data_IF_995334083683
#
_entry.id   IF_995334083683
#
_cell.length_a   1.000
_cell.length_b   1.000
_cell.length_c   1.000
_cell.angle_alpha   90.00
_cell.angle_beta   90.00
_cell.angle_gamma   90.00
#
_symmetry.space_group_name_H-M   'P 1'
#
loop_
_entity.id
_entity.type
_entity.pdbx_description
1 polymer ?
#
# COMPACT_ATOMS: atom_id res chain seq x y z
N UNK A 1 11.44 20.35 41.10
CA UNK A 1 12.62 19.66 39.32
C UNK A 1 13.25 20.27 38.38
N UNK A 2 14.50 20.41 38.44
CA UNK A 2 15.16 21.38 37.27
C UNK A 2 14.61 20.99 35.69
N UNK A 3 14.01 22.71 35.60
CA UNK A 3 13.13 22.42 33.90
C UNK A 3 14.17 22.52 33.09
N UNK A 4 15.12 22.58 33.47
CA UNK A 4 16.57 23.07 32.24
C UNK A 4 16.65 22.16 31.39
N UNK A 5 17.17 22.28 30.18
CA UNK A 5 17.81 21.57 29.19
C UNK A 5 19.36 21.84 29.10
N UNK A 6 20.16 20.70 29.30
CA UNK A 6 21.60 20.97 28.58
C UNK A 6 22.09 20.77 27.32
N UNK A 7 22.19 21.48 26.84
CA UNK A 7 23.33 21.49 25.84
C UNK A 7 24.51 21.20 25.24
N UNK A 8 24.86 20.22 24.63
CA UNK A 8 26.37 20.61 24.66
C UNK A 8 26.48 20.74 23.10
N UNK A 9 27.41 21.35 23.05
CA UNK A 9 27.74 22.00 21.21
C UNK A 9 29.07 22.08 21.26
N UNK A 10 29.99 20.98 20.70
CA UNK A 10 31.57 21.65 21.38
C UNK A 10 31.77 20.80 22.72
N UNK A 11 32.87 21.94 22.95
CA UNK A 11 32.95 22.05 24.42
C UNK A 11 32.04 22.74 25.20
N UNK A 12 31.07 23.23 24.82
CA UNK A 12 30.50 24.77 25.72
C UNK A 12 29.07 23.62 25.81
N UNK A 13 28.49 23.64 27.45
CA UNK A 13 27.63 23.57 27.73
C UNK A 13 26.39 24.55 28.40
N UNK A 14 25.16 24.48 26.71
CA UNK A 14 24.31 25.64 27.04
C UNK A 14 23.07 25.12 28.34
N UNK A 15 22.68 26.04 29.16
CA UNK A 15 21.78 25.86 29.83
C UNK A 15 20.40 26.23 29.48
N UNK A 16 19.33 25.66 28.89
CA UNK A 16 18.35 25.93 28.02
C UNK A 16 17.22 26.04 29.58
N UNK A 17 16.77 27.05 29.98
CA UNK A 17 15.95 27.26 30.68
C UNK A 17 14.45 27.74 30.55
N UNK A 18 14.65 28.23 29.04
CA UNK A 18 13.41 28.41 28.59
C UNK A 18 13.13 27.66 27.21
N UNK A 19 12.36 26.60 27.55
CA UNK A 19 12.22 25.40 26.51
C UNK A 19 11.12 25.72 25.08
N UNK A 20 11.05 27.34 25.11
CA UNK A 20 10.28 27.68 23.76
C UNK A 20 10.90 27.77 23.03
N UNK A 21 12.03 27.63 22.83
CA UNK A 21 12.87 28.11 21.39
C UNK A 21 12.47 26.38 20.90
N UNK A 22 13.35 25.12 21.71
CA UNK A 22 12.74 23.67 21.25
C UNK A 22 11.94 23.61 20.56
N UNK A 23 10.56 24.33 21.68
CA UNK A 23 9.31 24.35 20.77
C UNK A 23 8.96 24.22 19.48
N UNK A 24 9.41 25.74 19.32
CA UNK A 24 9.31 26.35 18.08
C UNK A 24 9.91 25.96 16.71
N UNK A 25 11.66 25.11 17.08
CA UNK A 25 12.02 24.83 16.06
C UNK A 25 11.46 23.16 15.65
N UNK A 26 11.16 22.78 16.83
CA UNK A 26 10.20 21.11 16.45
C UNK A 26 9.27 21.54 15.56
N UNK A 27 8.09 22.42 16.30
CA UNK A 27 7.38 22.57 15.23
C UNK A 27 7.41 22.62 13.83
N UNK A 28 8.27 23.84 13.43
CA UNK A 28 8.79 24.41 12.31
C UNK A 28 8.92 23.08 11.42
N UNK A 29 10.15 22.43 11.99
CA UNK A 29 10.62 20.76 11.47
C UNK A 29 9.33 19.91 10.98
N UNK A 30 8.38 19.85 12.12
CA UNK A 30 7.60 18.84 11.54
C UNK A 30 6.32 19.46 10.60
N UNK A 31 6.30 20.89 10.24
CA UNK A 31 5.62 21.43 9.80
C UNK A 31 6.12 21.27 8.10
N UNK A 32 7.29 21.38 8.13
CA UNK A 32 8.27 21.57 6.92
C UNK A 32 8.46 20.23 6.69
N UNK A 33 7.82 18.78 7.56
CA UNK A 33 8.12 17.42 7.08
C UNK A 33 9.12 16.59 7.22
N UNK A 34 10.52 17.34 7.49
CA UNK A 34 11.84 16.93 7.91
C UNK A 34 11.96 16.04 9.28
N UNK A 35 10.85 16.13 10.18
CA UNK A 35 11.14 15.20 11.16
C UNK A 35 10.33 14.20 11.50
N UNK A 36 9.02 13.64 10.83
CA UNK A 36 8.25 12.96 11.14
C UNK A 36 9.06 11.08 10.68
N UNK A 37 10.02 11.08 9.21
CA UNK A 37 10.71 9.65 9.40
C UNK A 37 11.62 9.18 10.00
N UNK A 38 12.01 10.40 10.67
CA UNK A 38 13.66 10.63 11.40
C UNK A 38 13.12 9.94 13.53
N UNK A 39 12.13 10.88 13.60
CA UNK A 39 11.44 10.46 15.11
C UNK A 39 10.35 9.67 15.35
N UNK A 40 10.07 9.18 14.34
CA UNK A 40 9.58 7.61 14.38
C UNK A 40 9.83 6.59 14.94
N UNK A 41 11.15 6.78 15.08
CA UNK A 41 12.01 5.37 14.78
C UNK A 41 12.66 5.82 16.79
N UNK A 42 12.35 6.89 17.17
CA UNK A 42 12.94 7.30 18.77
C UNK A 42 11.96 7.17 19.78
N UNK A 43 10.66 7.56 19.00
CA UNK A 43 9.31 7.72 19.99
C UNK A 43 8.33 6.64 19.41
N UNK A 44 7.83 5.22 19.57
CA UNK A 44 6.89 4.36 19.23
C UNK A 44 5.51 5.26 19.78
N UNK A 45 4.88 6.13 18.83
CA UNK A 45 3.56 6.60 19.09
C UNK A 45 3.47 6.24 17.62
N UNK A 46 1.75 5.61 17.34
CA UNK A 46 0.84 5.75 16.55
C UNK A 46 0.91 6.22 15.55
N UNK A 47 0.80 6.32 13.92
CA UNK A 47 0.42 6.84 12.97
C UNK A 47 -1.04 8.20 13.22
N UNK A 48 -1.59 8.00 14.22
CA UNK A 48 -3.21 8.70 14.58
C UNK A 48 -3.29 9.97 15.19
N UNK A 49 -2.43 10.49 15.61
CA UNK A 49 -2.04 11.69 16.59
C UNK A 49 -1.98 12.57 15.29
N UNK A 50 -2.77 13.64 15.72
CA UNK A 50 -2.79 15.61 14.89
C UNK A 50 -1.20 16.15 15.37
N UNK A 51 -1.03 16.43 14.57
CA UNK A 51 0.56 17.71 14.76
C UNK A 51 0.90 17.66 16.28
N UNK A 52 -0.24 18.77 17.15
CA UNK A 52 -0.22 19.38 17.85
C UNK A 52 -0.34 18.05 18.90
N UNK A 53 -0.80 17.49 19.31
CA UNK A 53 -0.87 16.22 19.87
C UNK A 53 0.77 15.44 20.08
N UNK A 54 1.34 15.35 18.73
CA UNK A 54 2.66 14.75 18.65
C UNK A 54 3.31 15.83 18.86
N UNK A 55 3.70 16.56 18.62
CA UNK A 55 4.08 17.74 19.54
C UNK A 55 4.46 17.79 20.96
N UNK A 56 3.14 17.84 21.46
CA UNK A 56 3.15 17.74 22.96
C UNK A 56 3.48 17.00 23.49
N UNK A 57 3.37 15.41 22.85
CA UNK A 57 3.95 14.18 23.52
C UNK A 57 5.29 14.19 23.19
N UNK A 58 6.12 14.50 22.21
CA UNK A 58 7.66 14.73 22.01
C UNK A 58 7.97 15.95 23.17
N UNK A 59 7.42 16.33 23.36
CA UNK A 59 7.80 17.17 23.94
C UNK A 59 7.64 16.72 26.23
N UNK A 60 6.47 16.39 26.29
CA UNK A 60 6.71 15.03 27.26
C UNK A 60 7.18 14.18 27.59
N UNK A 61 8.03 13.56 26.12
CA UNK A 61 8.78 12.64 26.77
C UNK A 61 10.34 12.83 26.42
N UNK A 62 10.57 14.30 26.03
CA UNK A 62 11.96 14.85 26.48
C UNK A 62 11.69 15.47 27.92
N UNK A 63 10.97 15.56 28.89
CA UNK A 63 11.28 16.35 30.06
C UNK A 63 10.72 14.88 30.79
N UNK A 64 10.54 13.52 30.32
CA UNK A 64 10.26 12.23 31.43
C UNK A 64 11.47 11.83 31.55
N UNK A 65 12.51 11.64 30.25
CA UNK A 65 13.62 10.84 30.51
C UNK A 65 14.99 11.13 29.91
N UNK A 66 16.07 10.85 30.84
CA UNK A 66 16.82 12.15 30.78
C UNK A 66 17.92 11.12 29.70
N UNK A 67 18.04 10.14 29.59
CA UNK A 67 18.89 8.95 28.39
C UNK A 67 18.35 9.78 27.41
N UNK A 68 17.18 9.45 27.04
CA UNK A 68 16.57 9.84 25.67
C UNK A 68 15.95 11.07 25.30
N UNK A 69 16.29 11.86 26.65
CA UNK A 69 16.32 13.51 25.92
C UNK A 69 17.50 13.91 25.37
N UNK A 70 18.66 12.81 25.48
CA UNK A 70 19.85 13.73 25.02
C UNK A 70 20.10 13.51 23.58
N UNK A 71 19.40 12.01 23.17
CA UNK A 71 19.70 11.50 21.96
C UNK A 71 18.49 12.23 21.07
N UNK A 72 17.28 12.39 21.67
CA UNK A 72 16.37 12.96 20.72
C UNK A 72 16.66 14.45 20.50
N UNK A 73 17.42 15.44 21.53
CA UNK A 73 18.04 16.72 21.01
C UNK A 73 19.20 16.63 20.41
N UNK A 74 20.14 15.92 20.17
CA UNK A 74 21.05 15.29 19.25
C UNK A 74 20.31 15.34 17.98
N UNK A 75 19.51 14.32 17.75
CA UNK A 75 18.71 14.49 16.79
C UNK A 75 18.12 15.49 15.77
N UNK A 76 17.72 16.62 16.89
CA UNK A 76 16.60 17.86 16.48
C UNK A 76 18.01 18.50 15.66
N UNK A 77 19.06 19.04 16.70
CA UNK A 77 20.41 19.48 15.87
C UNK A 77 21.00 19.16 15.16
N UNK A 78 21.07 17.82 15.04
CA UNK A 78 21.31 17.31 13.24
C UNK A 78 20.63 17.51 12.24
N UNK A 79 19.20 17.41 12.72
CA UNK A 79 18.69 17.20 11.53
C UNK A 79 18.19 19.46 11.33
N UNK A 80 18.68 19.88 12.10
CA UNK A 80 18.68 21.78 11.81
C UNK A 80 19.89 21.66 10.89
N UNK A 81 20.86 21.52 11.69
CA UNK A 81 22.20 21.65 10.94
C UNK A 81 21.66 20.95 9.35
N UNK A 82 21.59 20.04 9.22
CA UNK A 82 21.03 19.26 7.90
C UNK A 82 20.64 19.99 6.50
N UNK A 83 19.31 20.99 7.16
CA UNK A 83 18.48 21.63 6.54
C UNK A 83 17.88 22.90 6.52
N UNK A 84 18.64 23.78 7.40
CA UNK A 84 18.50 24.69 7.89
C UNK A 84 20.05 25.75 7.79
N UNK A 85 21.14 24.87 9.00
CA UNK A 85 22.29 25.50 9.38
C UNK A 85 22.80 26.12 7.85
N UNK A 86 23.21 25.81 6.67
CA UNK A 86 23.75 26.16 5.50
C UNK A 86 23.06 27.26 5.05
N UNK A 87 21.90 27.25 4.83
CA UNK A 87 21.13 28.56 4.72
C UNK A 87 21.08 29.61 5.62
N UNK A 88 21.14 29.48 6.88
CA UNK A 88 21.62 30.16 7.67
C UNK A 88 22.46 31.14 8.26
N UNK A 89 23.79 29.80 7.89
CA UNK A 89 24.89 30.50 7.69
C UNK A 89 25.14 31.68 6.07
N UNK A 90 24.76 31.01 4.94
CA UNK A 90 24.52 32.09 3.71
C UNK A 90 24.19 33.80 4.06
N UNK A 91 22.57 32.75 5.33
CA UNK A 91 22.10 34.69 5.14
C UNK A 91 23.01 35.61 6.10
N UNK A 92 23.44 34.83 6.70
CA UNK A 92 24.37 35.94 7.74
C UNK A 92 26.01 36.20 7.34
N UNK A 93 26.49 35.31 6.27
CA UNK A 93 27.86 35.55 5.61
C UNK A 93 28.50 36.76 5.69
N UNK A 94 27.38 37.76 5.34
CA UNK A 94 28.26 39.40 5.39
C UNK A 94 28.06 39.92 6.80
N UNK A 95 27.71 39.28 7.80
CA UNK A 95 27.64 39.92 9.07
C UNK A 95 25.80 39.79 9.39
N UNK A 96 25.97 39.85 10.93
CA UNK A 96 24.90 39.85 11.72
C UNK A 96 24.76 41.33 12.23
N UNK A 97 24.21 42.25 11.10
CA UNK A 97 23.24 43.35 11.40
C UNK A 97 21.55 43.36 11.93
N UNK A 98 21.44 44.56 12.23
CA UNK A 98 20.26 45.03 12.66
C UNK A 98 18.80 44.74 11.36
N UNK A 99 18.98 45.01 10.55
CA UNK A 99 18.05 45.21 9.27
C UNK A 99 18.13 43.84 8.95
N UNK A 100 18.83 42.51 8.94
CA UNK A 100 18.83 41.52 8.76
C UNK A 100 18.50 40.66 10.00
N UNK A 101 18.53 41.18 11.30
CA UNK A 101 18.10 40.64 11.85
C UNK A 101 16.64 40.10 11.89
N UNK A 102 16.27 41.28 12.52
CA UNK A 102 14.53 42.35 11.89
C UNK A 102 13.83 41.30 10.70
N UNK A 103 14.63 41.58 9.51
CA UNK A 103 13.74 40.90 7.99
C UNK A 103 13.81 39.11 8.73
N UNK A 104 14.77 38.36 9.36
CA UNK A 104 14.75 36.90 8.95
C UNK A 104 13.62 36.53 10.13
N UNK A 105 14.00 37.25 12.01
CA UNK A 105 12.27 37.28 12.76
C UNK A 105 11.15 37.34 12.04
N UNK A 106 11.14 38.73 10.80
CA UNK A 106 9.66 38.06 10.25
C UNK A 106 9.16 37.41 9.32
N UNK A 107 10.67 36.59 8.97
CA UNK A 107 10.29 35.63 7.85
C UNK A 107 10.48 34.00 8.50
N UNK A 108 10.85 33.71 9.35
CA UNK A 108 11.20 32.75 10.26
C UNK A 108 10.64 32.63 11.61
N UNK A 109 10.88 33.23 12.49
CA UNK A 109 10.51 33.81 14.14
C UNK A 109 12.29 33.72 14.47
N UNK A 110 11.51 34.43 16.22
CA UNK A 110 13.07 34.86 16.98
C UNK A 110 13.35 33.92 17.65
N UNK A 111 12.53 32.28 17.54
CA UNK A 111 13.02 31.42 18.27
C UNK A 111 14.09 30.81 17.67
N UNK A 112 13.68 30.50 15.83
CA UNK A 112 14.31 30.04 15.38
C UNK A 112 15.76 30.79 15.21
N UNK A 113 16.00 31.60 15.01
CA UNK A 113 16.58 32.70 15.16
C UNK A 113 18.04 32.22 16.36
N UNK A 114 17.61 32.64 17.03
CA UNK A 114 17.93 32.35 18.59
C UNK A 114 18.98 30.98 18.93
N UNK A 115 18.23 29.74 18.05
CA UNK A 115 18.29 28.43 17.93
C UNK A 115 19.65 28.59 16.74
N UNK A 116 19.67 28.82 15.67
CA UNK A 116 20.45 29.35 14.77
C UNK A 116 21.71 30.19 15.47
N UNK A 117 21.58 30.98 16.35
CA UNK A 117 23.05 31.66 17.16
C UNK A 117 23.32 31.18 17.70
N UNK A 118 22.50 30.02 18.49
CA UNK A 118 23.39 29.03 19.39
C UNK A 118 23.90 28.08 19.09
N UNK A 119 23.88 27.30 17.89
CA UNK A 119 24.65 26.49 16.66
C UNK A 119 25.92 26.68 16.02
N UNK A 120 25.25 28.20 15.62
CA UNK A 120 26.48 29.02 15.00
C UNK A 120 27.54 29.53 15.78
N UNK A 121 27.46 29.82 17.09
CA UNK A 121 28.39 30.18 17.69
C UNK A 121 28.17 31.95 17.61
N UNK A 122 26.90 32.27 16.90
CA UNK A 122 26.76 34.05 17.00
C UNK A 122 25.45 34.55 17.84
N UNK A 123 25.34 33.56 19.13
CA UNK A 123 24.60 33.94 20.21
C UNK A 123 24.94 35.83 20.52
N UNK A 124 26.09 35.97 20.88
CA UNK A 124 27.13 37.33 20.86
C UNK A 124 26.23 38.53 20.16
N UNK A 125 25.62 38.64 19.16
CA UNK A 125 25.63 39.49 18.53
C UNK A 125 24.15 39.66 18.38
N UNK A 126 23.48 38.64 18.53
CA UNK A 126 21.81 38.49 18.74
C UNK A 126 21.81 38.86 20.55
N UNK A 127 22.79 38.88 21.83
CA UNK A 127 22.32 39.55 22.73
C UNK A 127 22.64 40.75 22.99
N UNK A 128 23.81 40.99 22.00
CA UNK A 128 23.74 42.51 21.76
C UNK A 128 22.52 43.46 20.78
N UNK A 129 22.09 42.47 20.10
CA UNK A 129 20.55 42.92 19.39
C UNK A 129 19.59 43.55 20.64
N UNK A 130 19.56 42.36 20.87
CA UNK A 130 18.49 41.81 22.57
C UNK A 130 19.05 43.08 23.36
N UNK A 131 20.01 43.54 23.75
CA UNK A 131 20.60 44.19 25.01
C UNK A 131 19.95 46.09 24.39
N UNK A 132 20.30 45.98 23.43
CA UNK A 132 20.06 47.33 22.63
C UNK A 132 18.63 48.06 22.38
N UNK A 133 17.87 46.83 22.09
CA UNK A 133 16.07 46.85 21.63
C UNK A 133 15.15 47.61 23.11
N UNK A 134 15.84 48.73 23.84
CA UNK A 134 14.65 49.56 24.73
C UNK A 134 14.62 50.82 23.66
N UNK A 135 14.35 50.36 22.16
CA UNK A 135 14.10 51.83 21.43
C UNK A 135 12.85 51.17 20.44
N UNK A 136 11.67 51.96 21.51
CA UNK A 136 10.29 52.18 19.82
C UNK A 136 10.52 52.37 19.21
N UNK A 137 10.60 51.62 18.10
CA UNK A 137 10.88 52.62 16.73
C UNK A 137 9.69 53.08 16.03
N UNK A 138 9.29 54.52 15.92
CA UNK A 138 8.52 54.93 15.09
C UNK A 138 8.75 55.31 14.65
N UNK A 139 7.99 54.85 13.19
CA UNK A 139 8.32 54.79 11.56
C UNK A 139 7.85 56.00 11.09
N UNK A 140 9.01 56.68 10.59
CA UNK A 140 8.45 57.99 10.08
C UNK A 140 7.58 57.58 8.54
N UNK A 141 6.27 57.99 9.06
CA UNK A 141 5.50 57.80 7.77
C UNK A 141 5.46 58.16 6.66
N UNK A 142 6.57 59.39 6.26
CA UNK A 142 6.33 60.67 5.23
C UNK A 142 7.12 59.83 3.80
N UNK A 143 8.04 59.52 4.15
CA UNK A 143 9.52 59.23 2.82
C UNK A 143 8.97 57.59 2.43
N UNK A 144 8.08 56.80 3.11
CA UNK A 144 7.90 55.18 3.15
C UNK A 144 6.77 54.54 2.50
N UNK A 145 5.81 55.84 1.54
CA UNK A 145 4.73 55.38 1.15
C UNK A 145 5.08 54.99 -0.46
N UNK A 146 6.25 55.93 -1.07
CA UNK A 146 6.23 55.50 -2.41
C UNK A 146 7.12 54.36 -2.58
N UNK A 147 8.36 54.13 -1.43
CA UNK A 147 8.85 52.75 -1.54
C UNK A 147 7.92 51.62 -1.26
N UNK A 148 7.15 51.64 -0.60
CA UNK A 148 6.72 50.36 0.24
C UNK A 148 5.73 50.38 -1.14
N UNK A 149 4.80 51.07 -1.91
CA UNK A 149 3.86 50.91 -2.62
C UNK A 149 4.73 50.40 -4.11
N UNK A 150 6.10 50.49 -4.07
CA UNK A 150 6.64 49.98 -5.40
C UNK A 150 7.09 48.59 -4.79
N UNK A 151 7.86 48.11 -3.36
CA UNK A 151 8.30 46.81 -2.89
C UNK A 151 6.62 46.30 -2.90
N UNK A 152 5.45 46.23 -2.44
CA UNK A 152 4.62 45.45 -2.69
C UNK A 152 4.60 45.09 -4.03
N UNK A 153 4.62 46.34 -4.80
CA UNK A 153 4.49 46.27 -6.32
C UNK A 153 5.05 44.98 -7.12
N UNK A 154 6.55 45.19 -6.82
CA UNK A 154 7.76 43.63 -7.14
C UNK A 154 7.19 42.71 -6.35
N UNK A 155 6.42 42.43 -4.64
CA UNK A 155 6.26 41.60 -4.45
C UNK A 155 5.13 40.99 -4.86
N UNK A 156 4.16 41.86 -5.27
CA UNK A 156 3.19 41.25 -6.17
C UNK A 156 3.38 40.90 -7.23
N UNK A 157 4.14 40.85 -8.09
CA UNK A 157 5.06 40.52 -9.42
C UNK A 157 5.80 39.10 -9.13
N UNK A 158 6.42 38.86 -7.98
CA UNK A 158 6.87 37.48 -8.03
C UNK A 158 6.08 36.57 -7.52
N UNK A 159 4.90 37.07 -6.44
CA UNK A 159 3.77 36.50 -5.67
C UNK A 159 3.13 35.74 -7.15
N UNK A 160 2.83 36.70 -7.84
CA UNK A 160 2.10 35.91 -9.00
C UNK A 160 2.88 35.50 -10.00
N UNK A 161 3.90 35.31 -10.77
CA UNK A 161 4.87 34.25 -11.15
C UNK A 161 4.78 33.34 -10.44
N UNK A 162 4.89 33.23 -9.15
CA UNK A 162 5.17 31.80 -8.28
C UNK A 162 3.95 31.29 -8.27
N UNK A 163 2.90 31.89 -8.31
CA UNK A 163 1.66 31.16 -8.45
C UNK A 163 0.90 30.61 -9.80
N UNK A 164 1.45 31.53 -11.21
CA UNK A 164 1.30 30.76 -12.79
C UNK A 164 2.34 29.33 -12.83
N UNK A 165 3.81 29.78 -12.30
CA UNK A 165 4.79 28.53 -12.41
C UNK A 165 4.10 27.57 -11.13
N UNK A 166 3.81 27.22 -10.47
CA UNK A 166 2.87 26.39 -9.68
C UNK A 166 2.02 25.43 -10.40
N UNK A 167 0.45 26.72 -11.07
CA UNK A 167 -0.53 25.98 -11.77
C UNK A 167 0.65 25.43 -12.34
N UNK A 168 1.35 25.81 -13.81
CA UNK A 168 1.78 24.91 -14.79
C UNK A 168 2.05 23.47 -14.36
N UNK A 169 2.73 23.65 -12.89
CA UNK A 169 3.54 22.29 -12.61
C UNK A 169 2.67 21.54 -12.26
N UNK A 170 1.57 22.48 -11.35
CA UNK A 170 0.38 21.27 -11.31
C UNK A 170 -0.71 20.44 -12.10
N UNK A 171 -0.50 21.58 -13.63
CA UNK A 171 -1.25 20.78 -14.70
C UNK A 171 -0.24 19.68 -15.26
N UNK A 172 1.37 19.96 -15.63
CA UNK A 172 1.81 18.82 -15.54
C UNK A 172 1.89 17.95 -14.72
N UNK A 173 1.68 17.68 -13.74
CA UNK A 173 1.32 16.40 -12.96
C UNK A 173 0.22 15.91 -12.84
N UNK A 174 -0.87 16.26 -13.10
CA UNK A 174 -2.49 15.93 -13.79
C UNK A 174 -2.10 15.19 -14.76
N UNK A 175 -1.50 15.80 -15.96
CA UNK A 175 -1.15 15.34 -17.19
C UNK A 175 -0.48 13.57 -17.33
N UNK A 176 0.81 13.95 -16.24
CA UNK A 176 1.22 12.74 -15.97
C UNK A 176 0.41 11.51 -14.93
N UNK A 177 -0.16 12.03 -14.20
CA UNK A 177 -0.93 11.61 -13.13
C UNK A 177 -2.11 10.60 -14.74
N UNK A 178 -2.73 11.43 -15.15
CA UNK A 178 -3.46 10.07 -16.07
C UNK A 178 -2.91 9.63 -17.22
N UNK A 179 -1.70 9.79 -17.38
CA UNK A 179 -0.85 8.78 -18.24
C UNK A 179 -0.35 7.65 -17.48
N UNK A 180 -0.22 7.89 -16.21
CA UNK A 180 -0.24 6.78 -15.32
C UNK A 180 -1.22 5.85 -15.47
N UNK A 181 -2.48 6.39 -15.13
CA UNK A 181 -4.15 5.86 -15.01
C UNK A 181 -4.30 5.05 -15.67
N UNK A 182 -3.98 5.54 -17.48
CA UNK A 182 -4.22 4.87 -18.57
C UNK A 182 -3.32 3.71 -18.69
N UNK A 183 -1.88 4.17 -18.46
CA UNK A 183 -1.03 2.12 -18.48
C UNK A 183 -1.83 1.89 -16.95
N UNK A 184 -2.66 2.07 -16.10
CA UNK A 184 -2.75 0.84 -15.20
C UNK A 184 -3.89 0.17 -15.85
N UNK A 185 -4.93 1.00 -15.89
CA UNK A 185 -5.84 0.95 -16.97
C UNK A 185 -5.58 -0.30 -17.99
N UNK A 186 -4.58 -0.29 -18.89
CA UNK A 186 -4.15 -0.99 -20.26
C UNK A 186 -3.48 -2.27 -19.31
N UNK A 187 -2.86 -2.27 -18.35
CA UNK A 187 -1.91 -3.67 -17.14
C UNK A 187 -3.16 -4.42 -16.73
N UNK A 188 -4.05 -3.59 -16.37
CA UNK A 188 -5.08 -4.29 -15.52
C UNK A 188 -6.13 -4.90 -16.34
N UNK A 189 -6.25 -4.53 -18.22
CA UNK A 189 -6.84 -5.47 -18.60
C UNK A 189 -5.93 -6.51 -19.31
N UNK A 190 -4.75 -6.12 -19.12
CA UNK A 190 -4.16 -7.61 -19.53
C UNK A 190 -3.62 -8.22 -18.99
N UNK A 191 -3.81 -7.96 -17.75
CA UNK A 191 -3.48 -9.06 -16.40
C UNK A 191 -5.09 -10.20 -16.38
N UNK A 192 -6.48 -9.58 -16.68
CA UNK A 192 -7.65 -10.09 -16.94
C UNK A 192 -7.46 -11.03 -18.16
N UNK A 193 -6.80 -10.99 -19.27
CA UNK A 193 -6.90 -11.58 -20.64
C UNK A 193 -6.03 -12.55 -20.14
N UNK A 194 -4.96 -12.26 -19.65
CA UNK A 194 -4.06 -13.63 -18.71
C UNK A 194 -4.32 -14.30 -17.84
N UNK A 195 -4.95 -14.06 -16.82
CA UNK A 195 -5.95 -15.19 -15.92
C UNK A 195 -6.86 -15.71 -16.90
N UNK A 196 -7.72 -15.10 -17.73
CA UNK A 196 -8.87 -16.25 -18.30
C UNK A 196 -8.13 -16.86 -19.30
N UNK A 197 -6.81 -16.38 -20.04
CA UNK A 197 -6.40 -17.36 -20.72
C UNK A 197 -5.58 -18.86 -20.47
N UNK A 198 -4.88 -18.49 -18.95
CA UNK A 198 -4.85 -19.39 -18.01
C UNK A 198 -5.34 -19.98 -17.41
N UNK A 199 -6.64 -20.29 -17.43
CA UNK A 199 -7.71 -20.57 -16.62
C UNK A 199 -8.37 -21.34 -17.97
N UNK A 200 -8.29 -21.32 -19.70
CA UNK A 200 -8.41 -22.05 -20.34
C UNK A 200 -7.45 -23.02 -20.52
N UNK A 201 -6.23 -22.77 -20.80
CA UNK A 201 -5.19 -23.64 -20.43
C UNK A 201 -4.75 -24.89 -19.38
N UNK A 202 -5.23 -24.18 -18.12
CA UNK A 202 -5.37 -24.98 -16.93
C UNK A 202 -6.85 -26.14 -17.20
N UNK A 203 -8.14 -25.90 -17.93
CA UNK A 203 -9.34 -26.48 -18.17
C UNK A 203 -8.69 -27.48 -19.62
N UNK A 204 -7.91 -27.20 -20.21
CA UNK A 204 -7.50 -28.18 -21.44
C UNK A 204 -7.15 -29.27 -20.55
N UNK A 205 -5.90 -28.76 -19.87
CA UNK A 205 -5.02 -29.45 -19.55
C UNK A 205 -5.23 -30.57 -18.36
N UNK A 206 -6.54 -30.61 -17.80
CA UNK A 206 -7.23 -31.12 -17.39
C UNK A 206 -8.09 -32.54 -17.98
N UNK A 207 -8.56 -31.43 -18.95
CA UNK A 207 -9.34 -32.62 -19.97
C UNK A 207 -8.44 -33.48 -20.23
N UNK A 208 -7.42 -33.03 -21.09
CA UNK A 208 -6.40 -33.95 -21.71
C UNK A 208 -5.87 -35.32 -20.63
N UNK A 209 -5.62 -34.60 -19.35
CA UNK A 209 -5.22 -35.42 -17.98
C UNK A 209 -6.42 -36.45 -17.77
N UNK A 210 -7.61 -35.99 -17.93
CA UNK A 210 -8.47 -36.61 -18.14
C UNK A 210 -9.12 -37.93 -18.83
N UNK A 211 -8.78 -37.60 -20.33
CA UNK A 211 -8.69 -38.41 -21.35
C UNK A 211 -7.40 -39.45 -21.32
N UNK A 212 -6.41 -39.02 -20.90
CA UNK A 212 -5.14 -40.36 -21.20
C UNK A 212 -5.50 -41.34 -19.61
N UNK A 213 -6.44 -41.00 -18.86
CA UNK A 213 -6.92 -41.39 -17.36
C UNK A 213 -7.48 -42.22 -18.24
N UNK A 214 -8.49 -42.32 -18.94
CA UNK A 214 -10.03 -42.83 -19.67
C UNK A 214 -9.45 -44.15 -21.09
N UNK A 215 -7.98 -43.81 -21.38
CA UNK A 215 -7.54 -44.88 -22.04
C UNK A 215 -8.02 -46.67 -22.15
N UNK A 216 -8.38 -47.30 -22.64
CA UNK A 216 -8.75 -48.50 -22.27
C UNK A 216 -9.49 -48.57 -21.29
N UNK A 217 -9.90 -47.90 -20.72
CA UNK A 217 -10.75 -48.20 -19.55
C UNK A 217 -12.20 -48.62 -19.76
N UNK A 218 -12.52 -49.29 -18.79
CA UNK A 218 -14.64 -49.70 -18.54
C UNK A 218 -15.09 -48.80 -18.57
N UNK A 219 -16.56 -48.48 -18.54
CA UNK A 219 -17.33 -47.64 -17.99
C UNK A 219 -18.80 -48.42 -18.16
N UNK A 220 -19.26 -48.56 -16.61
CA UNK A 220 -20.53 -48.95 -16.71
C UNK A 220 -21.44 -47.44 -16.51
N UNK A 221 -22.44 -47.22 -17.28
CA UNK A 221 -23.13 -46.02 -16.78
C UNK A 221 -24.80 -46.73 -17.46
N UNK A 222 -25.09 -46.29 -16.03
CA UNK A 222 -26.63 -46.23 -15.41
C UNK A 222 -27.30 -45.27 -15.51
N UNK A 223 -28.47 -45.45 -16.77
CA UNK A 223 -28.79 -44.72 -17.27
C UNK A 223 -30.21 -45.34 -17.40
N UNK A 224 -31.79 -44.07 -17.49
CA UNK A 224 -32.97 -44.55 -18.27
C UNK A 224 -32.98 -43.95 -19.58
N UNK A 225 -32.05 -44.10 -20.41
CA UNK A 225 -32.57 -43.48 -21.91
C UNK A 225 -32.17 -44.72 -22.88
N UNK A 226 -33.18 -45.10 -23.54
CA UNK A 226 -32.97 -46.25 -24.58
C UNK A 226 -32.30 -45.86 -25.68
N UNK A 227 -32.36 -44.49 -26.14
CA UNK A 227 -32.12 -43.86 -27.72
C UNK A 227 -30.33 -43.77 -27.33
N UNK A 228 -29.43 -43.82 -26.67
CA UNK A 228 -27.96 -43.17 -26.29
C UNK A 228 -26.88 -44.29 -27.33
N UNK A 229 -27.31 -45.29 -28.10
CA UNK A 229 -26.45 -45.97 -28.22
C UNK A 229 -24.92 -45.39 -29.46
N UNK A 230 -26.05 -44.66 -30.25
CA UNK A 230 -25.37 -43.98 -31.19
C UNK A 230 -24.29 -43.04 -30.83
N UNK A 231 -24.52 -42.34 -29.69
CA UNK A 231 -23.68 -41.40 -29.26
C UNK A 231 -22.78 -42.12 -27.82
N UNK A 232 -23.18 -43.52 -27.56
CA UNK A 232 -22.04 -44.17 -27.08
C UNK A 232 -20.66 -44.62 -27.78
N UNK A 233 -20.86 -44.88 -28.69
CA UNK A 233 -19.77 -45.46 -29.72
C UNK A 233 -18.92 -43.91 -30.19
N UNK A 234 -19.49 -42.63 -30.51
CA UNK A 234 -18.78 -42.06 -30.43
C UNK A 234 -17.99 -41.27 -29.10
N UNK A 235 -18.66 -41.20 -28.03
CA UNK A 235 -17.53 -40.95 -26.79
C UNK A 235 -17.00 -42.28 -26.63
N UNK A 236 -17.34 -43.01 -27.00
CA UNK A 236 -16.50 -44.56 -26.90
C UNK A 236 -14.90 -44.14 -27.97
N UNK A 237 -14.81 -43.77 -28.89
CA UNK A 237 -14.05 -43.79 -29.51
C UNK A 237 -13.25 -42.10 -29.74
N UNK A 238 -13.97 -41.13 -29.29
CA UNK A 238 -13.67 -39.80 -28.70
C UNK A 238 -12.74 -39.89 -27.20
N UNK A 239 -13.49 -40.74 -26.48
CA UNK A 239 -12.06 -41.48 -25.07
C UNK A 239 -11.18 -42.86 -25.39
N UNK A 240 -11.23 -43.08 -26.38
CA UNK A 240 -10.50 -44.33 -26.53
C UNK A 240 -10.56 -45.12 -25.53
N UNK A 241 -11.62 -45.35 -24.72
CA UNK A 241 -12.69 -46.39 -23.93
C UNK A 241 -12.29 -47.58 -24.49
N UNK A 242 -12.49 -48.73 -23.68
CA UNK A 242 -12.49 -50.38 -24.06
C UNK A 242 -13.96 -50.59 -24.42
N UNK A 243 -14.29 -50.03 -23.05
CA UNK A 243 -16.37 -50.58 -22.82
C UNK A 243 -16.82 -49.76 -22.42
N UNK A 244 -18.16 -49.13 -22.69
CA UNK A 244 -19.34 -48.59 -21.89
C UNK A 244 -20.09 -49.59 -22.14
N UNK A 245 -20.71 -49.72 -20.83
CA UNK A 245 -21.93 -50.97 -20.56
C UNK A 245 -23.25 -50.20 -20.28
N UNK A 246 -24.04 -50.10 -21.05
CA UNK A 246 -25.20 -49.86 -20.23
C UNK A 246 -26.03 -50.48 -19.29
N UNK A 247 -26.85 -50.23 -18.37
CA UNK A 247 -27.36 -50.62 -17.31
C UNK A 247 -28.96 -49.59 -17.09
N UNK A 248 -29.96 -49.78 -16.83
CA UNK A 248 -30.91 -49.48 -17.04
C UNK A 248 -31.41 -49.31 -15.11
N UNK A 249 -31.57 -47.93 -14.77
CA UNK A 249 -31.79 -47.30 -13.22
C UNK A 249 -33.56 -47.72 -12.72
N UNK A 250 -34.24 -48.37 -13.32
CA UNK A 250 -35.18 -48.58 -13.16
C UNK A 250 -35.72 -50.59 -12.97
N UNK A 251 -34.62 -51.38 -13.15
CA UNK A 251 -34.43 -52.41 -12.79
C UNK A 251 -33.60 -52.79 -12.75
N UNK A 252 -33.95 -53.55 -11.27
CA UNK A 252 -32.91 -53.99 -10.10
C UNK A 252 -32.99 -55.64 -11.33
N UNK A 253 -32.15 -55.82 -12.42
CA UNK A 253 -31.97 -56.50 -13.30
C UNK A 253 -30.92 -57.66 -12.18
N UNK A 254 -30.62 -59.07 -12.04
CA UNK A 254 -29.91 -59.76 -12.01
C UNK A 254 -28.16 -59.65 -12.10
N UNK A 255 -27.97 -58.53 -13.22
CA UNK A 255 -27.05 -58.08 -14.22
C UNK A 255 -26.17 -56.91 -13.25
N UNK A 256 -26.60 -56.40 -12.20
CA UNK A 256 -26.19 -55.34 -11.51
C UNK A 256 -25.17 -55.85 -10.42
N UNK A 257 -24.98 -57.09 -10.30
CA UNK A 257 -24.57 -57.90 -9.51
C UNK A 257 -23.40 -58.40 -10.03
N UNK A 258 -22.96 -58.21 -11.43
CA UNK A 258 -21.88 -58.75 -12.01
C UNK A 258 -20.83 -57.62 -12.78
N UNK A 259 -21.16 -56.18 -11.97
CA UNK A 259 -20.82 -54.77 -12.63
C UNK A 259 -18.86 -55.01 -12.19
N UNK A 260 -18.55 -55.53 -13.36
CA UNK A 260 -17.01 -55.33 -13.93
C UNK A 260 -16.29 -54.24 -14.60
N UNK A 261 -16.23 -53.07 -13.89
CA UNK A 261 -15.81 -51.59 -14.60
C UNK A 261 -14.75 -50.83 -13.55
N UNK A 262 -13.96 -50.27 -14.28
CA UNK A 262 -13.04 -48.93 -13.98
C UNK A 262 -13.63 -47.77 -13.24
N UNK A 263 -14.92 -47.34 -13.61
CA UNK A 263 -15.60 -46.18 -13.58
C UNK A 263 -16.98 -47.10 -13.80
N UNK A 264 -17.95 -46.44 -12.93
CA UNK A 264 -19.63 -46.36 -13.16
C UNK A 264 -20.19 -45.01 -12.63
N UNK A 265 -20.29 -44.62 -14.35
CA UNK A 265 -21.54 -43.29 -13.57
C UNK A 265 -23.09 -43.65 -13.71
N UNK A 266 -23.81 -42.79 -12.49
CA UNK A 266 -24.86 -43.61 -11.78
C UNK A 266 -25.54 -41.96 -12.33
N UNK A 267 -26.41 -42.26 -13.22
CA UNK A 267 -27.35 -40.81 -13.60
C UNK A 267 -28.86 -41.01 -12.46
N UNK A 268 -28.80 -39.94 -12.02
CA UNK A 268 -29.80 -39.86 -10.99
C UNK A 268 -31.21 -38.87 -11.06
N UNK A 269 -31.49 -38.83 -12.51
CA UNK A 269 -32.58 -37.84 -12.31
C UNK A 269 -34.00 -38.73 -12.46
N UNK A 270 -33.74 -40.11 -12.29
CA UNK A 270 -34.87 -40.78 -12.21
C UNK A 270 -34.90 -42.44 -11.49
N UNK A 271 -34.01 -41.87 -11.01
CA UNK A 271 -32.97 -43.77 -10.37
C UNK A 271 -33.65 -43.76 -8.80
N UNK A 272 -33.69 -45.34 -8.77
CA UNK A 272 -34.45 -46.08 -7.56
C UNK A 272 -33.01 -45.69 -6.70
N UNK A 273 -33.33 -45.12 -5.60
CA UNK A 273 -32.67 -44.92 -3.83
C UNK A 273 -31.67 -46.60 -3.81
N UNK A 274 -32.56 -47.26 -3.90
CA UNK A 274 -31.58 -48.63 -3.99
C UNK A 274 -30.84 -49.54 -4.65
N UNK A 275 -31.22 -49.00 -6.14
CA UNK A 275 -29.97 -49.55 -7.23
C UNK A 275 -28.53 -49.10 -6.59
N UNK A 276 -28.60 -47.93 -6.48
CA UNK A 276 -27.58 -46.29 -5.65
C UNK A 276 -26.51 -47.43 -4.91
N UNK A 277 -27.23 -47.87 -3.54
CA UNK A 277 -26.84 -48.36 -2.34
C UNK A 277 -26.17 -49.73 -2.46
N UNK A 278 -26.62 -50.44 -4.05
CA UNK A 278 -26.36 -51.51 -3.97
C UNK A 278 -24.83 -51.60 -4.49
N UNK A 279 -24.77 -50.21 -5.90
CA UNK A 279 -23.57 -50.33 -6.55
C UNK A 279 -22.68 -49.76 -5.62
N UNK A 280 -22.89 -48.44 -4.48
CA UNK A 280 -21.68 -48.48 -3.63
C UNK A 280 -21.06 -49.48 -2.98
N UNK A 281 -21.64 -49.91 -2.17
CA UNK A 281 -21.39 -51.58 -1.35
C UNK A 281 -20.27 -52.45 -2.30
N UNK A 282 -19.78 -52.11 -4.14
CA UNK A 282 -19.28 -52.63 -4.43
C UNK A 282 -18.32 -52.15 -5.56
N UNK A 283 -18.65 -51.05 -5.71
CA UNK A 283 -17.49 -49.50 -5.91
C UNK A 283 -17.18 -49.06 -5.36
N UNK A 284 -15.84 -48.60 -5.55
CA UNK A 284 -15.45 -46.91 -4.32
C UNK A 284 -15.56 -46.25 -5.68
N UNK A 285 -15.48 -45.92 -7.15
CA UNK A 285 -15.16 -45.51 -8.21
C UNK A 285 -16.54 -44.74 -9.01
N UNK A 286 -17.69 -44.22 -7.97
CA UNK A 286 -18.49 -44.13 -8.30
C UNK A 286 -19.00 -42.73 -8.93
N UNK A 287 -19.28 -42.26 -9.64
CA UNK A 287 -19.86 -40.82 -10.24
C UNK A 287 -21.02 -40.67 -10.02
N UNK A 288 -21.78 -39.75 -9.47
CA UNK A 288 -22.90 -39.63 -9.33
C UNK A 288 -23.25 -38.14 -9.99
N UNK A 289 -23.77 -38.25 -11.01
CA UNK A 289 -24.14 -37.34 -12.19
C UNK A 289 -25.72 -37.04 -12.45
N UNK A 290 -26.01 -35.64 -12.55
CA UNK A 290 -28.00 -35.62 -11.90
C UNK A 290 -28.14 -34.79 -13.38
N UNK A 291 -27.94 -35.67 -14.46
CA UNK A 291 -28.45 -35.31 -15.41
C UNK A 291 -28.42 -36.78 -16.92
N UNK A 292 -29.31 -36.61 -17.59
CA UNK A 292 -29.97 -37.50 -19.16
C UNK A 292 -28.73 -37.14 -19.89
N UNK A 293 -28.45 -36.28 -20.25
CA UNK A 293 -27.60 -35.96 -21.30
C UNK A 293 -26.57 -36.72 -21.38
N UNK A 294 -26.49 -37.37 -22.49
CA UNK A 294 -25.21 -38.66 -22.62
C UNK A 294 -23.43 -37.31 -22.64
N UNK A 295 -23.83 -36.32 -23.41
CA UNK A 295 -22.83 -35.60 -23.49
C UNK A 295 -22.83 -34.77 -22.31
N UNK A 296 -23.70 -33.94 -21.78
CA UNK A 296 -23.49 -33.32 -20.49
C UNK A 296 -22.65 -33.93 -18.80
N UNK A 297 -23.36 -35.73 -19.14
CA UNK A 297 -22.70 -36.46 -18.29
C UNK A 297 -21.52 -36.71 -18.60
N UNK A 298 -20.88 -37.13 -19.29
CA UNK A 298 -19.30 -37.25 -19.72
C UNK A 298 -18.94 -35.77 -19.54
N UNK A 299 -19.00 -34.91 -20.38
CA UNK A 299 -18.34 -33.44 -19.47
C UNK A 299 -17.93 -33.53 -18.25
N UNK A 300 -19.19 -33.44 -17.28
CA UNK A 300 -18.66 -33.76 -16.16
C UNK A 300 -18.18 -34.19 -15.37
N UNK A 301 -18.24 -35.84 -15.91
CA UNK A 301 -17.13 -36.68 -15.72
C UNK A 301 -15.71 -36.44 -15.68
N UNK A 302 -15.63 -36.04 -16.99
CA UNK A 302 -14.43 -35.47 -17.12
C UNK A 302 -13.72 -34.29 -16.86
N UNK A 303 -14.18 -33.54 -16.19
CA UNK A 303 -13.99 -32.46 -15.58
C UNK A 303 -13.87 -33.00 -13.95
N UNK A 304 -14.79 -33.92 -13.77
CA UNK A 304 -14.59 -34.48 -12.36
C UNK A 304 -13.06 -35.04 -12.44
N UNK A 305 -12.67 -35.98 -13.35
CA UNK A 305 -11.24 -36.86 -13.42
C UNK A 305 -9.92 -36.21 -13.57
N UNK A 306 -10.43 -34.92 -14.29
CA UNK A 306 -9.45 -34.02 -14.35
C UNK A 306 -8.73 -33.09 -13.20
N UNK A 307 -9.61 -32.67 -12.00
CA UNK A 307 -9.47 -31.93 -11.34
C UNK A 307 -8.94 -33.14 -9.90
N UNK A 308 -9.44 -34.28 -9.96
CA UNK A 308 -8.52 -35.11 -8.77
C UNK A 308 -7.34 -35.93 -9.33
N UNK A 309 -6.95 -35.74 -10.32
CA UNK A 309 -5.88 -35.90 -10.44
C UNK A 309 -4.93 -35.11 -9.41
N UNK A 310 -4.64 -35.43 -8.36
CA UNK A 310 -3.53 -34.77 -7.50
C UNK A 310 -1.80 -35.13 -8.25
N UNK A 311 -1.08 -34.31 -8.41
CA UNK A 311 0.07 -34.48 -8.91
C UNK A 311 0.49 -35.52 -8.07
N UNK A 312 0.66 -36.65 -8.09
CA UNK A 312 1.92 -37.61 -7.77
C UNK A 312 3.26 -37.78 -7.90
#
# INVERSE_FOLDING_TARGET
>A
MFNSIYLYIGDILYLIEDKSPIYFVLKKMIEDGVLLDKVNNIVPYDILLTQEEYLNRLISYIEKDIANKGALIKKIVETWINNYGLTFEEYFSDGFNEEKINKYIREQSKDFLWFGCILSGNYRYLADFLSRSNYIYIEDKSENKDKKDEDIKEELKKIKYENERLKNELIERKKTNDTLLNKLNDITLKLKRLEEENKKIYDENNYLKAKLLLINKKIALIIDDKNITGKIEKIKEEYYLKEIKLYSSNQLSPNIDDINSDFIIFCSERAQHDVYKKIKSKSNNIFHIKHNNINIIFDNFIKFLGRNIKND
#
